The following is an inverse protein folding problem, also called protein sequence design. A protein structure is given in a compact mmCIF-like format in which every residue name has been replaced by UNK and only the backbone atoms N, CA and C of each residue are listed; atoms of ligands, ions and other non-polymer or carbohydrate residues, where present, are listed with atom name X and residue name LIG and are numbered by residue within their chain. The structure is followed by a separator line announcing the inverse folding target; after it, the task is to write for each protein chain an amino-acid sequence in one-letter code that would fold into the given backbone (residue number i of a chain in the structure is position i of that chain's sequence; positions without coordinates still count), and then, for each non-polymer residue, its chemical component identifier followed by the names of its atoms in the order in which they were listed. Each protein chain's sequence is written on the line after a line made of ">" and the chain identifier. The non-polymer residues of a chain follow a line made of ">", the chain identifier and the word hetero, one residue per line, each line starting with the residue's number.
data_IF_098696478323
#
_entry.id   IF_098696478323
#
_cell.length_a   1.000
_cell.length_b   1.000
_cell.length_c   1.000
_cell.angle_alpha   90.00
_cell.angle_beta   90.00
_cell.angle_gamma   90.00
#
_symmetry.space_group_name_H-M   'P 1'
#
loop_
_entity.id
_entity.type
_entity.pdbx_description
1 polymer ?
#
# COMPACT_ATOMS: atom_id res chain seq x y z
N UNK A 1 14.21 40.15 4.31
CA UNK A 1 14.96 40.10 5.39
C UNK A 1 14.34 39.00 6.57
N UNK A 2 14.73 37.58 6.45
CA UNK A 2 14.81 36.26 7.53
C UNK A 2 16.20 35.94 7.71
N UNK A 3 16.88 35.81 8.77
CA UNK A 3 18.25 35.53 8.57
C UNK A 3 18.59 34.05 8.98
N UNK A 4 19.60 33.59 8.56
CA UNK A 4 20.44 32.49 8.06
C UNK A 4 20.18 31.47 9.41
N UNK A 5 20.09 30.15 9.05
CA UNK A 5 19.87 28.80 9.18
C UNK A 5 21.41 28.27 8.93
N UNK A 6 22.35 28.54 10.00
CA UNK A 6 23.44 28.26 10.16
C UNK A 6 23.40 27.06 11.30
N UNK A 7 23.42 25.63 11.15
CA UNK A 7 24.26 24.88 12.31
C UNK A 7 23.47 24.35 13.23
N UNK A 8 22.47 23.42 13.37
CA UNK A 8 21.68 23.71 14.42
C UNK A 8 21.43 21.90 14.70
N UNK A 9 22.86 21.67 14.56
CA UNK A 9 22.79 19.75 15.01
C UNK A 9 23.67 19.84 16.15
N UNK A 10 23.12 19.67 17.39
CA UNK A 10 23.55 19.23 18.91
C UNK A 10 24.44 17.93 18.30
N UNK A 11 25.61 17.91 19.57
CA UNK A 11 26.82 16.78 18.87
C UNK A 11 26.23 15.51 19.40
N UNK A 12 25.16 15.11 20.30
CA UNK A 12 24.42 13.88 20.26
C UNK A 12 24.37 13.12 18.85
N UNK A 13 23.46 13.49 17.49
CA UNK A 13 23.45 12.55 16.76
C UNK A 13 24.20 12.58 15.65
N UNK A 14 25.58 13.07 15.99
CA UNK A 14 26.91 12.97 15.43
C UNK A 14 27.92 11.38 15.37
N UNK A 15 27.43 11.34 16.60
CA UNK A 15 27.79 9.88 16.75
C UNK A 15 27.36 8.77 16.74
N UNK A 16 25.90 8.58 16.68
CA UNK A 16 25.01 7.88 16.01
C UNK A 16 25.39 7.78 14.88
N UNK A 17 25.36 8.96 13.97
CA UNK A 17 25.76 8.52 12.40
C UNK A 17 26.91 8.26 11.82
N UNK A 18 27.98 8.56 12.58
CA UNK A 18 29.17 7.77 11.98
C UNK A 18 29.72 6.23 12.46
N UNK A 19 28.66 5.83 13.29
CA UNK A 19 28.90 4.71 14.03
C UNK A 19 27.60 3.07 13.04
N UNK A 20 26.82 4.02 12.42
CA UNK A 20 25.41 3.36 11.30
C UNK A 20 26.68 3.45 9.98
N UNK A 21 27.82 4.62 9.81
CA UNK A 21 27.99 4.15 8.33
C UNK A 21 29.66 3.22 8.09
N UNK A 22 29.95 3.46 9.70
CA UNK A 22 31.26 2.29 9.47
C UNK A 22 30.77 0.52 9.75
N UNK A 23 29.76 0.32 9.56
CA UNK A 23 29.46 -1.08 10.36
C UNK A 23 29.55 -1.75 11.54
N UNK A 24 29.95 -1.04 12.09
CA UNK A 24 30.68 -1.20 13.98
C UNK A 24 29.65 -1.98 14.93
N UNK A 25 28.70 -1.50 14.57
CA UNK A 25 27.53 -1.07 15.88
C UNK A 25 26.24 -2.40 14.97
N UNK A 26 25.93 -3.98 15.71
CA UNK A 26 24.98 -4.69 15.02
C UNK A 26 23.41 -3.83 15.93
N UNK A 27 23.14 -3.82 14.73
CA UNK A 27 21.34 -3.14 15.40
C UNK A 27 20.54 -4.22 15.99
N UNK A 28 20.77 -3.93 17.61
CA UNK A 28 19.31 -4.19 18.08
C UNK A 28 20.38 -3.70 19.41
N UNK A 29 19.68 -2.49 20.04
CA UNK A 29 19.24 -2.15 20.70
C UNK A 29 17.97 -0.96 20.79
N UNK A 30 16.43 -2.13 21.39
CA UNK A 30 15.68 -1.03 21.39
C UNK A 30 15.62 0.09 22.15
N UNK A 31 16.79 0.58 22.09
CA UNK A 31 17.00 2.37 22.81
C UNK A 31 18.12 2.41 22.71
N UNK A 32 18.75 3.25 21.99
CA UNK A 32 20.34 3.32 22.44
C UNK A 32 20.50 4.00 23.22
N UNK A 33 21.80 3.13 24.18
CA UNK A 33 21.82 4.22 25.61
C UNK A 33 23.08 5.47 25.00
N UNK A 34 22.24 6.51 25.50
CA UNK A 34 23.07 8.07 25.45
C UNK A 34 24.79 7.21 25.95
N UNK A 35 25.26 7.08 25.00
CA UNK A 35 27.03 6.83 25.13
C UNK A 35 27.30 8.38 24.28
N UNK A 36 27.64 9.34 25.57
CA UNK A 36 28.67 10.28 25.38
C UNK A 36 29.91 9.77 25.12
N UNK A 37 30.88 9.33 24.78
CA UNK A 37 32.16 9.47 24.31
C UNK A 37 32.82 10.61 24.91
N UNK A 38 32.39 11.18 25.50
CA UNK A 38 32.99 12.65 26.29
C UNK A 38 34.05 12.37 27.70
N UNK A 39 34.98 12.89 27.25
CA UNK A 39 36.45 12.77 28.31
C UNK A 39 36.02 13.29 29.76
N UNK A 40 35.06 14.22 29.86
CA UNK A 40 34.42 15.31 29.99
C UNK A 40 33.20 15.60 30.73
N UNK A 41 32.20 16.14 31.79
CA UNK A 41 31.49 16.58 31.43
C UNK A 41 30.74 17.54 30.08
N UNK A 42 30.26 16.32 29.35
CA UNK A 42 29.53 16.91 28.55
C UNK A 42 28.27 17.99 28.42
N UNK A 43 29.17 19.40 27.60
CA UNK A 43 28.06 20.59 27.94
C UNK A 43 27.00 20.25 26.79
N UNK A 44 25.40 20.34 27.24
CA UNK A 44 24.31 19.90 26.50
C UNK A 44 23.83 21.00 25.10
N UNK A 45 24.99 22.11 25.34
CA UNK A 45 24.80 23.26 24.36
C UNK A 45 25.76 23.32 23.66
N UNK A 46 26.69 22.42 23.44
CA UNK A 46 27.70 22.26 22.46
C UNK A 46 27.60 21.64 21.18
N UNK A 47 27.72 22.52 20.49
CA UNK A 47 27.46 22.57 18.85
C UNK A 47 28.60 21.93 17.87
N UNK A 48 28.08 21.29 17.06
CA UNK A 48 29.54 20.55 15.67
C UNK A 48 29.90 22.24 15.13
N UNK A 49 29.78 23.58 15.09
CA UNK A 49 30.05 24.39 14.75
C UNK A 49 31.42 24.71 15.82
N UNK A 50 30.99 24.68 17.12
CA UNK A 50 32.11 25.09 18.18
C UNK A 50 33.12 24.25 18.28
N UNK A 51 33.28 23.22 17.69
CA UNK A 51 34.55 22.45 16.87
C UNK A 51 34.72 22.76 16.10
N UNK A 52 34.59 23.68 15.00
CA UNK A 52 36.03 24.49 14.46
C UNK A 52 35.93 25.95 14.40
N UNK A 53 37.33 25.75 14.05
CA UNK A 53 37.87 26.85 14.04
C UNK A 53 37.47 27.91 12.73
N UNK A 54 36.98 29.22 12.88
CA UNK A 54 36.47 29.80 12.22
C UNK A 54 37.28 30.63 10.95
N UNK A 55 38.43 30.35 11.57
CA UNK A 55 39.48 31.88 10.79
C UNK A 55 39.64 30.53 10.04
N UNK A 56 39.74 29.25 9.87
CA UNK A 56 40.87 28.48 8.95
C UNK A 56 39.99 27.22 8.58
N UNK A 57 38.57 27.22 9.07
CA UNK A 57 37.75 26.25 8.55
C UNK A 57 38.08 24.68 8.51
N UNK A 58 38.79 24.55 9.60
CA UNK A 58 39.89 23.25 10.34
C UNK A 58 39.40 22.92 11.34
N UNK A 59 39.12 22.06 11.60
CA UNK A 59 38.33 21.02 13.31
C UNK A 59 39.50 21.91 13.75
N UNK A 60 39.41 22.09 15.16
CA UNK A 60 39.47 22.42 16.92
C UNK A 60 39.87 21.04 17.23
N UNK A 61 41.22 20.86 16.82
CA UNK A 61 41.73 19.02 16.91
C UNK A 61 42.35 19.08 18.64
N UNK A 62 42.71 20.45 19.27
CA UNK A 62 42.97 20.15 20.58
C UNK A 62 41.37 20.13 20.92
N UNK A 63 40.50 21.20 20.74
CA UNK A 63 39.11 20.92 21.61
C UNK A 63 38.77 19.27 21.47
N UNK A 64 38.92 18.92 20.23
CA UNK A 64 38.34 17.53 20.04
C UNK A 64 39.21 16.71 20.76
N UNK A 65 40.40 16.64 20.68
CA UNK A 65 41.25 15.37 21.58
C UNK A 65 40.96 15.70 23.22
N UNK A 66 40.60 17.08 23.49
CA UNK A 66 40.44 17.40 24.92
C UNK A 66 39.09 16.85 25.28
N UNK A 67 38.22 16.81 24.48
CA UNK A 67 36.88 16.42 24.59
C UNK A 67 36.31 15.07 24.08
N UNK A 68 36.17 14.09 23.49
CA UNK A 68 36.34 13.20 22.85
C UNK A 68 37.43 11.77 23.23
N UNK A 69 37.51 10.22 23.19
CA UNK A 69 38.16 9.62 23.29
C UNK A 69 38.88 9.66 22.18
N UNK A 70 40.30 8.87 21.61
CA UNK A 70 41.33 9.03 20.65
C UNK A 70 40.37 8.35 19.42
N UNK A 71 39.44 7.71 19.62
CA UNK A 71 39.55 7.09 18.45
C UNK A 71 38.16 7.74 17.98
N UNK A 72 37.19 8.37 18.62
CA UNK A 72 36.10 9.02 18.29
C UNK A 72 36.88 10.54 17.52
N UNK A 73 38.08 11.22 18.36
CA UNK A 73 38.62 12.51 17.81
C UNK A 73 39.13 12.08 16.21
N UNK A 74 39.68 10.67 16.04
CA UNK A 74 40.47 10.45 14.52
C UNK A 74 39.03 10.73 13.56
N UNK A 75 37.99 9.99 13.92
CA UNK A 75 36.78 10.03 13.15
C UNK A 75 36.62 11.73 12.66
N UNK A 76 36.11 12.11 13.90
CA UNK A 76 35.47 13.26 13.84
C UNK A 76 36.62 14.28 12.49
N UNK A 77 37.91 14.15 13.07
CA UNK A 77 38.56 14.77 12.26
C UNK A 77 39.01 14.00 11.03
N UNK A 78 38.64 13.44 10.59
CA UNK A 78 38.21 12.71 9.18
C UNK A 78 37.16 12.98 8.28
N UNK A 79 36.39 13.69 8.69
CA UNK A 79 35.11 14.41 8.46
C UNK A 79 35.75 15.78 7.68
N UNK A 80 35.66 15.47 6.10
CA UNK A 80 36.30 16.79 5.13
C UNK A 80 35.15 17.65 5.31
N UNK A 81 35.93 18.99 6.26
CA UNK A 81 34.97 20.47 5.70
C UNK A 81 35.00 20.82 4.41
N UNK A 82 33.46 21.09 3.70
CA UNK A 82 33.45 21.92 2.73
C UNK A 82 34.29 23.17 2.53
N UNK A 83 34.89 23.47 1.43
CA UNK A 83 35.30 24.95 1.16
C UNK A 83 34.07 26.44 1.39
N UNK A 84 33.22 26.00 0.61
CA UNK A 84 32.08 27.10 0.56
C UNK A 84 31.44 27.04 1.96
N UNK A 85 30.98 28.55 2.02
CA UNK A 85 29.81 28.91 3.14
C UNK A 85 27.99 28.83 2.17
N UNK A 86 28.00 27.48 1.92
CA UNK A 86 26.26 26.96 1.33
C UNK A 86 26.00 26.59 2.73
N UNK A 87 24.37 26.81 2.51
CA UNK A 87 23.92 26.68 3.81
C UNK A 87 23.75 24.97 3.80
N UNK A 88 23.42 24.23 4.74
CA UNK A 88 23.13 22.69 4.52
C UNK A 88 22.31 22.37 3.97
N UNK A 89 22.58 21.06 3.21
CA UNK A 89 21.55 20.60 2.38
C UNK A 89 21.01 18.94 3.59
N UNK A 90 19.69 18.59 3.74
CA UNK A 90 19.45 17.31 3.86
C UNK A 90 19.32 16.25 2.35
N UNK A 91 20.35 15.52 2.66
CA UNK A 91 20.88 14.38 1.91
C UNK A 91 20.19 12.91 1.97
N UNK A 92 19.83 12.52 1.17
CA UNK A 92 19.25 10.70 1.88
C UNK A 92 20.40 10.24 0.93
N UNK A 93 21.36 9.47 1.90
CA UNK A 93 22.37 9.01 1.04
C UNK A 93 22.02 7.60 0.54
N UNK A 94 20.81 6.89 0.95
CA UNK A 94 20.13 5.62 0.07
C UNK A 94 19.89 5.55 -0.94
N UNK A 95 20.20 7.18 -1.72
CA UNK A 95 20.04 7.23 -3.17
C UNK A 95 21.13 8.03 -3.75
N UNK A 96 21.59 7.72 -4.83
CA UNK A 96 22.24 8.63 -5.83
C UNK A 96 22.63 9.45 -5.76
N UNK A 97 21.20 10.39 -6.41
CA UNK A 97 21.01 11.62 -6.13
C UNK A 97 20.91 12.51 -4.76
N UNK A 98 20.71 12.11 -3.51
CA UNK A 98 20.27 12.34 -2.50
C UNK A 98 18.83 12.56 -2.24
N UNK A 99 18.19 12.75 -3.14
CA UNK A 99 16.71 12.58 -2.72
C UNK A 99 15.75 12.01 -2.27
N UNK A 100 15.33 11.86 -1.08
CA UNK A 100 14.36 10.87 -0.60
C UNK A 100 13.24 10.63 -1.69
N UNK A 101 13.21 9.61 -1.37
CA UNK A 101 12.27 8.76 -2.10
C UNK A 101 11.06 7.40 -1.28
N UNK A 102 9.93 7.41 -1.61
CA UNK A 102 9.25 6.37 -0.84
C UNK A 102 9.72 4.81 -1.11
N UNK A 103 10.06 4.72 -2.17
CA UNK A 103 11.15 3.81 -3.13
C UNK A 103 12.04 3.58 -2.63
N UNK A 104 12.85 4.29 -2.64
CA UNK A 104 14.29 4.15 -1.37
C UNK A 104 14.27 4.01 -0.38
N UNK A 105 13.31 4.42 0.85
CA UNK A 105 12.59 3.68 1.93
C UNK A 105 12.15 2.71 2.10
N UNK A 106 11.69 1.96 1.18
CA UNK A 106 10.79 0.93 1.38
C UNK A 106 11.88 0.17 0.98
N UNK A 107 13.27 -0.02 0.38
CA UNK A 107 13.78 -0.63 -0.06
C UNK A 107 15.17 -0.95 0.99
N UNK A 108 15.07 0.47 1.60
CA UNK A 108 15.74 0.20 2.77
C UNK A 108 15.57 -0.50 3.97
N UNK A 109 14.05 -0.33 4.15
CA UNK A 109 12.98 -1.10 5.22
C UNK A 109 13.42 -2.72 4.98
N UNK A 110 13.54 -3.22 3.48
CA UNK A 110 13.91 -4.22 3.72
C UNK A 110 14.97 -5.24 3.72
N UNK A 111 15.98 -4.39 3.59
CA UNK A 111 17.07 -4.41 3.77
C UNK A 111 17.51 -4.63 5.22
N UNK A 112 17.14 -3.51 6.03
CA UNK A 112 17.07 -3.61 7.31
C UNK A 112 16.75 -5.22 7.97
N UNK A 113 15.05 -4.86 7.94
CA UNK A 113 14.33 -6.41 7.77
C UNK A 113 15.02 -7.38 8.11
N UNK A 114 16.13 -7.96 6.73
CA UNK A 114 16.84 -9.31 6.29
C UNK A 114 17.74 -9.20 7.16
N UNK A 115 18.15 -7.78 7.49
CA UNK A 115 19.74 -8.09 8.74
C UNK A 115 19.24 -8.51 9.75
N UNK A 116 18.00 -8.07 10.50
CA UNK A 116 17.33 -8.21 11.88
C UNK A 116 17.32 -9.28 12.07
N UNK A 117 16.88 -10.29 10.99
CA UNK A 117 16.66 -11.45 11.19
C UNK A 117 18.29 -12.53 10.81
N UNK A 118 18.49 -12.72 12.24
CA UNK A 118 20.10 -13.44 12.18
C UNK A 118 19.90 -14.96 11.72
N UNK A 119 19.55 -15.21 10.09
CA UNK A 119 19.91 -16.27 9.58
C UNK A 119 20.36 -16.09 8.11
N UNK A 120 21.49 -16.77 8.20
CA UNK A 120 22.24 -17.04 6.65
C UNK A 120 21.92 -16.34 5.32
N UNK A 121 22.71 -16.11 4.71
CA UNK A 121 22.88 -15.92 3.40
C UNK A 121 22.28 -16.65 2.54
N UNK A 122 20.92 -16.39 2.75
CA UNK A 122 20.32 -16.91 1.31
C UNK A 122 20.62 -16.34 0.48
N UNK A 123 21.09 -16.68 -0.88
CA UNK A 123 21.62 -16.22 -1.61
C UNK A 123 19.93 -15.60 -2.46
N UNK A 124 20.10 -14.41 -2.81
CA UNK A 124 19.02 -13.76 -3.42
C UNK A 124 18.83 -15.07 -4.83
N UNK A 125 18.44 -16.21 -4.24
CA UNK A 125 17.76 -17.22 -5.19
C UNK A 125 16.66 -16.40 -5.86
N UNK A 126 17.13 -16.04 -7.64
CA UNK A 126 16.17 -15.61 -8.80
C UNK A 126 14.35 -16.39 -8.70
N UNK A 127 14.47 -17.17 -7.61
CA UNK A 127 13.00 -17.61 -7.46
C UNK A 127 11.60 -16.44 -6.67
N UNK A 128 12.71 -15.25 -6.75
CA UNK A 128 11.63 -13.64 -6.95
C UNK A 128 11.11 -14.51 -8.41
N UNK A 129 10.59 -15.25 -9.13
CA UNK A 129 10.04 -15.39 -10.18
C UNK A 129 9.06 -13.86 -11.19
N UNK A 130 10.00 -13.97 -11.65
CA UNK A 130 9.45 -11.91 -12.77
C UNK A 130 7.56 -12.00 -12.64
N UNK A 131 7.88 -11.68 -11.74
CA UNK A 131 6.08 -11.30 -11.62
C UNK A 131 5.11 -10.33 -12.70
N UNK A 132 5.88 -9.93 -13.85
CA UNK A 132 5.49 -9.34 -14.62
C UNK A 132 4.30 -9.78 -15.96
N UNK A 133 4.65 -11.02 -15.66
CA UNK A 133 3.56 -12.13 -16.43
C UNK A 133 1.73 -11.61 -15.14
N UNK A 134 1.73 -11.51 -14.50
CA UNK A 134 0.72 -10.93 -13.88
C UNK A 134 0.08 -9.51 -13.84
N UNK A 135 1.17 -8.90 -13.98
CA UNK A 135 0.97 -7.60 -14.77
C UNK A 135 0.97 -7.18 -16.16
N UNK A 136 1.32 -7.64 -16.54
CA UNK A 136 1.21 -8.14 -18.39
C UNK A 136 -0.10 -8.61 -18.79
N UNK A 137 -0.81 -9.55 -17.98
CA UNK A 137 -2.17 -10.43 -18.12
C UNK A 137 -3.19 -9.21 -19.05
N UNK A 138 -4.06 -9.29 -19.50
CA UNK A 138 -5.22 -8.42 -20.18
C UNK A 138 -6.35 -9.04 -19.36
N UNK A 139 -6.35 -8.46 -18.23
CA UNK A 139 -7.51 -8.76 -16.91
C UNK A 139 -7.91 -7.58 -16.30
N UNK A 140 -9.00 -7.25 -15.74
CA UNK A 140 -8.97 -6.37 -14.59
C UNK A 140 -7.77 -6.36 -13.63
N UNK A 141 -8.07 -4.85 -12.98
CA UNK A 141 -6.81 -4.24 -12.19
C UNK A 141 -6.86 -5.22 -10.83
N UNK A 142 -8.28 -4.95 -10.05
CA UNK A 142 -8.56 -6.35 -9.12
C UNK A 142 -8.28 -7.57 -9.40
N UNK A 143 -8.45 -7.81 -10.25
CA UNK A 143 -7.87 -9.27 -10.32
C UNK A 143 -6.34 -9.44 -10.39
N UNK A 144 -5.49 -8.43 -11.01
CA UNK A 144 -4.36 -8.27 -11.31
C UNK A 144 -3.66 -8.41 -9.58
N UNK A 145 -4.56 -7.37 -8.68
CA UNK A 145 -4.08 -7.27 -7.32
C UNK A 145 -4.25 -8.80 -6.73
N UNK A 146 -5.46 -9.39 -6.92
CA UNK A 146 -5.85 -10.32 -6.00
C UNK A 146 -4.58 -11.55 -6.62
N UNK A 147 -4.91 -12.03 -7.86
CA UNK A 147 -3.30 -12.51 -8.40
C UNK A 147 -1.54 -12.57 -7.48
N UNK A 148 -1.61 -11.35 -7.28
CA UNK A 148 0.10 -10.28 -6.60
C UNK A 148 -0.62 -11.37 -5.30
N UNK A 149 -1.29 -11.19 -4.47
CA UNK A 149 -1.75 -11.48 -2.82
C UNK A 149 -1.92 -12.97 -3.43
N UNK A 150 -2.31 -13.87 -3.92
CA UNK A 150 -2.35 -15.23 -4.32
C UNK A 150 -1.14 -15.47 -4.14
N UNK A 151 0.00 -15.11 -5.16
CA UNK A 151 1.68 -15.36 -5.43
C UNK A 151 2.12 -15.64 -3.98
N UNK A 152 1.73 -14.40 -3.33
CA UNK A 152 2.36 -13.94 -2.02
C UNK A 152 1.97 -14.68 -1.16
N UNK A 153 1.07 -15.56 -1.29
CA UNK A 153 0.25 -16.58 0.13
C UNK A 153 -0.37 -15.37 1.16
N UNK A 154 -0.82 -14.10 0.66
CA UNK A 154 -1.38 -12.91 1.29
C UNK A 154 -2.87 -13.20 1.30
N UNK A 155 -3.62 -13.88 0.44
CA UNK A 155 -5.21 -13.68 0.38
C UNK A 155 -5.64 -14.12 2.06
N UNK A 156 -6.72 -13.96 2.43
CA UNK A 156 -7.43 -14.57 3.87
C UNK A 156 -8.26 -16.03 3.84
N UNK A 157 -7.02 -16.88 3.57
CA UNK A 157 -7.30 -18.22 3.95
C UNK A 157 -7.69 -18.22 5.39
N UNK A 158 -8.13 -19.97 5.49
CA UNK A 158 -8.01 -20.03 7.14
C UNK A 158 -6.57 -20.22 7.81
N UNK A 159 -6.18 -20.90 7.00
CA UNK A 159 -4.65 -21.46 7.55
C UNK A 159 -3.71 -19.29 7.65
N UNK A 160 -4.05 -18.93 6.88
CA UNK A 160 -3.42 -17.49 7.15
C UNK A 160 -4.36 -16.57 8.33
N UNK A 161 -5.72 -16.74 8.48
CA UNK A 161 -6.24 -15.59 9.37
C UNK A 161 -5.78 -16.74 10.45
N UNK A 162 -5.37 -18.50 10.83
CA UNK A 162 -4.80 -19.18 12.07
C UNK A 162 -3.82 -18.45 12.46
N UNK A 163 -2.96 -18.31 11.43
CA UNK A 163 -1.41 -17.69 11.49
C UNK A 163 -1.17 -16.24 11.45
N UNK A 164 -2.51 -15.73 11.98
CA UNK A 164 -2.72 -14.30 12.04
C UNK A 164 -3.52 -13.63 13.59
N UNK A 165 -3.50 -15.13 14.04
CA UNK A 165 -3.96 -15.57 15.34
C UNK A 165 -5.49 -15.03 15.19
N UNK A 166 -6.40 -15.22 14.39
CA UNK A 166 -8.13 -15.39 13.74
C UNK A 166 -8.56 -16.37 14.73
N UNK A 167 -9.60 -16.09 15.38
CA UNK A 167 -10.24 -17.46 15.85
C UNK A 167 -11.04 -17.74 14.86
N UNK A 168 -10.52 -18.61 13.58
CA UNK A 168 -11.60 -19.08 12.98
C UNK A 168 -10.82 -20.94 12.61
N UNK A 169 -12.38 -21.35 12.64
CA UNK A 169 -12.10 -23.17 12.23
C UNK A 169 -11.01 -23.38 10.71
N UNK A 170 -10.23 -24.17 10.76
CA UNK A 170 -9.21 -24.38 10.18
C UNK A 170 -10.10 -25.01 8.58
N UNK A 171 -10.82 -25.78 8.68
CA UNK A 171 -11.86 -26.29 7.57
C UNK A 171 -12.25 -25.76 6.42
N UNK A 172 -12.48 -26.31 5.69
CA UNK A 172 -12.65 -25.51 4.01
C UNK A 172 -14.38 -25.12 4.13
N UNK A 173 -14.82 -24.22 3.99
CA UNK A 173 -16.34 -24.20 4.03
C UNK A 173 -16.98 -24.41 2.51
N UNK A 174 -16.44 -24.81 1.57
CA UNK A 174 -17.00 -25.05 0.83
C UNK A 174 -17.02 -26.99 0.77
N UNK A 175 -15.87 -27.84 0.43
CA UNK A 175 -16.23 -29.30 0.79
C UNK A 175 -16.15 -30.02 2.07
N UNK A 176 -15.33 -28.78 3.57
CA UNK A 176 -15.36 -29.62 4.86
C UNK A 176 -13.85 -30.44 4.82
N UNK A 177 -13.11 -30.21 4.44
CA UNK A 177 -11.93 -30.61 3.83
C UNK A 177 -11.06 -30.10 5.70
N UNK A 178 -10.37 -30.84 6.49
CA UNK A 178 -9.83 -30.34 7.75
C UNK A 178 -9.18 -28.95 7.76
N UNK A 179 -8.36 -28.81 6.76
CA UNK A 179 -7.38 -27.23 6.27
C UNK A 179 -7.96 -26.93 5.26
N UNK A 180 -8.10 -25.55 5.23
CA UNK A 180 -8.42 -24.45 4.02
C UNK A 180 -7.11 -23.74 3.85
N UNK A 181 -6.30 -23.75 3.23
CA UNK A 181 -5.14 -23.08 2.51
C UNK A 181 -5.45 -22.63 1.34
N UNK A 182 -4.73 -21.91 0.33
CA UNK A 182 -4.29 -21.71 -1.09
C UNK A 182 -3.99 -22.66 -1.92
N UNK A 183 -3.29 -23.67 -1.82
CA UNK A 183 -3.34 -25.18 -2.36
C UNK A 183 -4.64 -26.00 -2.29
N UNK A 184 -5.61 -26.13 -1.27
CA UNK A 184 -6.19 -26.62 -1.01
C UNK A 184 -7.40 -25.80 -2.14
N UNK A 185 -8.08 -24.39 -1.85
CA UNK A 185 -8.67 -23.99 -2.22
C UNK A 185 -8.59 -23.48 -4.17
N UNK A 186 -7.60 -23.67 -4.64
CA UNK A 186 -7.17 -23.59 -5.77
C UNK A 186 -6.89 -25.12 -6.60
N UNK A 187 -6.78 -26.21 -5.84
CA UNK A 187 -6.02 -27.29 -6.78
C UNK A 187 -6.62 -28.31 -6.17
N UNK A 188 -6.93 -28.55 -4.84
CA UNK A 188 -6.87 -29.75 -4.12
C UNK A 188 -8.68 -29.70 -3.76
N UNK A 189 -9.46 -28.57 -4.11
CA UNK A 189 -10.83 -28.80 -3.32
C UNK A 189 -11.87 -29.51 -4.61
N UNK A 190 -12.78 -30.37 -4.29
CA UNK A 190 -13.50 -31.05 -5.00
C UNK A 190 -14.27 -30.12 -6.26
N UNK A 191 -14.34 -29.00 -6.04
CA UNK A 191 -14.95 -27.94 -6.90
C UNK A 191 -14.27 -27.28 -7.12
N UNK A 192 -13.00 -27.16 -7.46
CA UNK A 192 -12.09 -26.12 -7.97
C UNK A 192 -11.47 -27.50 -8.71
N UNK A 193 -11.44 -28.38 -8.77
CA UNK A 193 -11.45 -29.80 -9.35
C UNK A 193 -11.90 -29.12 -10.47
N UNK A 194 -13.48 -29.64 -10.35
CA UNK A 194 -14.70 -29.93 -11.32
C UNK A 194 -14.48 -28.80 -12.23
N UNK A 195 -14.11 -27.43 -12.01
CA UNK A 195 -14.48 -25.67 -12.30
C UNK A 195 -13.25 -26.18 -13.33
N UNK A 196 -12.09 -26.80 -12.88
CA UNK A 196 -11.05 -27.03 -14.47
C UNK A 196 -11.47 -28.16 -15.10
N UNK A 197 -12.00 -28.95 -14.77
CA UNK A 197 -12.18 -30.16 -16.04
C UNK A 197 -13.32 -29.49 -17.08
N UNK A 198 -14.34 -28.72 -16.30
CA UNK A 198 -14.91 -27.25 -17.48
C UNK A 198 -14.39 -26.45 -18.19
N UNK A 199 -13.43 -25.92 -17.53
CA UNK A 199 -13.16 -24.66 -18.03
C UNK A 199 -12.16 -24.79 -19.52
N UNK A 200 -11.98 -25.92 -19.81
CA UNK A 200 -10.95 -26.35 -21.11
C UNK A 200 -9.63 -25.84 -21.08
N UNK A 201 -8.74 -25.49 -20.20
CA UNK A 201 -7.58 -25.39 -19.93
C UNK A 201 -7.25 -26.58 -19.52
N UNK A 202 -5.58 -26.48 -20.29
CA UNK A 202 -5.23 -27.79 -20.28
C UNK A 202 -3.91 -28.13 -19.03
N UNK A 203 -4.53 -28.04 -17.59
CA UNK A 203 -3.78 -27.73 -16.61
C UNK A 203 -3.32 -29.43 -16.52
N UNK A 204 -4.20 -30.59 -17.13
CA UNK A 204 -3.40 -31.94 -17.12
C UNK A 204 -2.14 -32.12 -17.29
N UNK A 205 -1.46 -31.34 -18.29
CA UNK A 205 -0.09 -31.12 -18.65
C UNK A 205 0.70 -30.47 -17.65
N UNK A 206 0.28 -30.52 -16.22
CA UNK A 206 1.45 -30.48 -15.45
C UNK A 206 1.09 -31.49 -14.90
N UNK A 207 2.89 -32.16 -14.18
CA UNK A 207 2.54 -33.94 -14.06
C UNK A 207 2.89 -33.80 -12.62
N UNK A 208 3.35 -32.92 -11.98
CA UNK A 208 3.82 -32.37 -10.71
C UNK A 208 2.65 -31.28 -9.85
N UNK A 209 2.04 -31.39 -9.66
CA UNK A 209 0.86 -30.46 -8.92
C UNK A 209 2.03 -29.73 -6.97
N UNK A 210 2.52 -28.66 -7.32
CA UNK A 210 3.96 -28.22 -6.63
C UNK A 210 2.60 -27.99 -5.53
N UNK A 211 4.07 -27.90 -4.31
CA UNK A 211 3.39 -27.82 -3.12
C UNK A 211 2.64 -26.26 -2.29
N UNK A 212 3.26 -24.98 -3.04
CA UNK A 212 2.56 -24.25 -3.34
C UNK A 212 2.06 -23.59 -4.61
N UNK A 213 1.36 -22.34 -4.21
CA UNK A 213 0.30 -21.82 -5.31
C UNK A 213 1.42 -20.98 -6.29
N UNK A 214 1.94 -20.42 -5.32
CA UNK A 214 3.02 -19.13 -6.11
C UNK A 214 3.87 -20.39 -7.64
N UNK A 215 4.08 -21.35 -7.03
CA UNK A 215 4.81 -22.99 -8.38
C UNK A 215 3.79 -22.71 -9.04
N UNK A 216 2.56 -23.07 -9.16
CA UNK A 216 1.33 -23.76 -9.49
C UNK A 216 1.14 -22.10 -10.58
N UNK A 217 0.72 -21.30 -10.13
CA UNK A 217 0.60 -20.17 -11.39
C UNK A 217 1.79 -19.50 -12.11
N UNK A 218 2.91 -20.17 -11.62
CA UNK A 218 4.26 -19.89 -12.60
C UNK A 218 4.50 -21.33 -13.85
N UNK A 219 3.80 -22.37 -13.19
CA UNK A 219 3.94 -23.63 -13.95
C UNK A 219 2.55 -23.70 -15.47
N UNK A 220 1.42 -23.06 -14.83
CA UNK A 220 0.29 -22.65 -15.47
C UNK A 220 0.83 -21.57 -16.50
N UNK A 221 1.11 -20.68 -15.94
CA UNK A 221 2.01 -19.20 -17.24
C UNK A 221 3.00 -20.31 -18.14
N UNK A 222 3.25 -21.58 -18.05
CA UNK A 222 4.35 -21.89 -19.00
C UNK A 222 3.65 -22.40 -20.08
N UNK A 223 2.68 -23.18 -19.47
CA UNK A 223 1.93 -24.37 -20.48
C UNK A 223 1.05 -23.48 -21.40
N UNK A 224 0.12 -22.70 -20.44
CA UNK A 224 -1.06 -21.73 -21.35
C UNK A 224 -0.33 -20.54 -22.16
N UNK A 225 -1.39 -20.71 -22.96
CA UNK A 225 -1.22 -18.93 -23.57
C UNK A 225 -1.96 -17.67 -23.23
N UNK A 226 -1.48 -16.82 -23.87
CA UNK A 226 -1.90 -15.35 -23.00
C UNK A 226 -3.62 -15.36 -22.59
N UNK A 227 -4.51 -16.16 -23.67
CA UNK A 227 -5.35 -16.25 -23.63
C UNK A 227 -6.25 -17.30 -22.65
N UNK A 228 -5.64 -18.24 -22.40
CA UNK A 228 -6.16 -18.97 -21.63
C UNK A 228 -5.40 -18.88 -20.27
N UNK A 229 -4.49 -18.19 -20.14
CA UNK A 229 -4.01 -17.46 -19.17
C UNK A 229 -4.87 -16.32 -18.39
N UNK A 230 -5.44 -15.58 -19.15
CA UNK A 230 -6.29 -14.39 -18.93
C UNK A 230 -7.79 -15.41 -18.15
N UNK A 231 -8.33 -16.19 -18.85
CA UNK A 231 -9.63 -16.84 -18.76
C UNK A 231 -8.89 -17.83 -17.12
N UNK A 232 -7.67 -18.68 -17.36
CA UNK A 232 -7.53 -18.94 -15.86
C UNK A 232 -7.37 -18.42 -14.57
N UNK A 233 -7.15 -17.04 -14.69
CA UNK A 233 -6.92 -15.88 -14.09
C UNK A 233 -8.34 -15.85 -13.61
N UNK A 234 -9.14 -15.40 -14.24
CA UNK A 234 -10.94 -15.03 -13.96
C UNK A 234 -11.63 -16.07 -13.46
N UNK A 235 -10.68 -17.16 -13.38
CA UNK A 235 -11.88 -18.85 -12.89
C UNK A 235 -11.50 -18.58 -11.49
N UNK A 236 -9.52 -18.39 -10.86
CA UNK A 236 -9.40 -17.91 -10.10
C UNK A 236 -10.27 -17.11 -8.81
N UNK A 237 -10.53 -15.98 -9.63
CA UNK A 237 -11.29 -14.98 -9.11
C UNK A 237 -12.24 -15.59 -8.71
N UNK A 238 -13.09 -15.96 -9.31
CA UNK A 238 -14.56 -16.47 -9.22
C UNK A 238 -14.32 -17.77 -8.17
N UNK A 239 -13.79 -18.81 -8.29
CA UNK A 239 -13.15 -19.61 -7.17
C UNK A 239 -13.27 -19.13 -6.10
N UNK A 240 -12.17 -17.73 -5.83
CA UNK A 240 -11.85 -16.95 -4.74
C UNK A 240 -13.58 -16.72 -4.20
N UNK A 241 -14.06 -15.72 -5.14
CA UNK A 241 -15.42 -14.95 -4.85
C UNK A 241 -16.27 -15.58 -4.12
N UNK A 242 -16.75 -16.84 -4.94
CA UNK A 242 -17.45 -17.58 -4.22
C UNK A 242 -17.69 -18.14 -2.82
N UNK A 243 -16.17 -18.56 -2.71
CA UNK A 243 -15.90 -18.90 -1.26
C UNK A 243 -15.90 -17.60 -0.11
N UNK A 244 -15.73 -16.80 -0.27
CA UNK A 244 -15.91 -15.39 0.02
C UNK A 244 -17.38 -15.71 0.48
N UNK A 245 -18.17 -15.37 -1.06
CA UNK A 245 -19.84 -15.00 -1.06
C UNK A 245 -20.15 -16.43 0.47
N UNK A 246 -19.90 -17.43 0.48
CA UNK A 246 -19.94 -19.26 1.36
C UNK A 246 -19.24 -18.11 3.10
N UNK A 247 -18.40 -17.89 2.94
CA UNK A 247 -17.50 -17.68 4.25
C UNK A 247 -18.44 -16.54 5.02
N UNK A 248 -18.78 -15.29 4.22
CA UNK A 248 -19.18 -13.68 4.75
C UNK A 248 -20.46 -13.98 4.27
N UNK A 249 -21.34 -14.63 3.44
CA UNK A 249 -22.36 -13.93 3.40
C UNK A 249 -23.48 -15.41 3.01
N UNK A 250 -23.09 -16.37 3.19
CA UNK A 250 -23.50 -17.53 3.72
C UNK A 250 -24.72 -18.08 2.20
N UNK A 251 -24.13 -17.27 1.17
CA UNK A 251 -24.54 -17.51 -0.27
C UNK A 251 -23.85 -19.22 -0.70
N UNK A 252 -25.01 -20.27 -1.33
CA UNK A 252 -24.70 -21.22 -1.60
C UNK A 252 -24.53 -21.02 -3.51
N UNK A 253 -23.38 -20.85 -3.96
CA UNK A 253 -23.48 -20.87 -6.13
C UNK A 253 -23.09 -22.18 -6.61
N UNK A 254 -23.89 -22.37 -7.71
CA UNK A 254 -23.98 -23.17 -8.28
C UNK A 254 -22.77 -23.20 -9.40
N UNK A 255 -21.92 -24.78 -9.20
CA UNK A 255 -20.42 -24.67 -9.92
C UNK A 255 -20.51 -24.07 -11.37
N UNK A 256 -21.69 -24.70 -11.91
CA UNK A 256 -21.37 -24.03 -13.43
C UNK A 256 -22.24 -22.41 -13.74
N UNK A 257 -22.57 -21.86 -12.35
CA UNK A 257 -23.00 -20.29 -12.66
C UNK A 257 -21.41 -19.83 -12.30
N UNK A 258 -20.57 -20.19 -11.91
CA UNK A 258 -19.28 -19.95 -11.50
C UNK A 258 -18.32 -19.37 -13.09
N UNK A 259 -18.24 -20.90 -13.91
CA UNK A 259 -17.69 -20.67 -15.40
C UNK A 259 -18.41 -19.79 -16.54
N UNK A 260 -19.89 -19.81 -16.48
CA UNK A 260 -21.02 -18.65 -16.91
C UNK A 260 -20.42 -17.17 -16.45
N UNK A 261 -20.75 -17.12 -14.95
CA UNK A 261 -19.84 -15.77 -14.50
C UNK A 261 -18.79 -14.72 -14.42
N UNK A 262 -17.62 -15.89 -14.64
CA UNK A 262 -16.27 -15.50 -15.09
C UNK A 262 -16.07 -15.36 -16.24
N UNK A 263 -17.27 -15.87 -17.12
CA UNK A 263 -17.24 -16.20 -18.64
C UNK A 263 -18.25 -14.32 -19.09
N UNK A 264 -19.01 -14.40 -18.65
CA UNK A 264 -19.97 -12.78 -18.64
C UNK A 264 -18.54 -11.42 -18.35
N UNK A 265 -18.23 -11.96 -17.05
CA UNK A 265 -17.32 -10.70 -16.42
C UNK A 265 -16.09 -10.20 -17.60
N UNK A 266 -15.87 -11.46 -18.12
CA UNK A 266 -14.09 -11.28 -18.88
C UNK A 266 -14.72 -11.03 -20.23
N UNK A 267 -15.92 -11.01 -20.32
CA UNK A 267 -16.97 -10.29 -21.96
C UNK A 267 -16.84 -9.03 -21.60
N UNK A 268 -17.36 -8.78 -20.23
CA UNK A 268 -17.23 -7.44 -20.54
C UNK A 268 -16.37 -6.42 -20.22
N UNK A 269 -15.36 -7.05 -19.45
CA UNK A 269 -14.09 -6.26 -19.44
C UNK A 269 -13.68 -6.38 -20.64
N UNK A 270 -13.22 -6.93 -21.72
CA UNK A 270 -13.17 -7.26 -23.18
C UNK A 270 -13.67 -6.07 -23.72
N UNK A 271 -15.00 -6.09 -23.42
CA UNK A 271 -15.87 -5.02 -24.29
C UNK A 271 -15.51 -3.59 -23.98
N UNK A 272 -15.27 -3.79 -22.44
CA UNK A 272 -14.68 -1.71 -21.74
C UNK A 272 -13.54 -1.41 -22.51
N UNK A 273 -12.45 -2.82 -22.56
CA UNK A 273 -11.00 -2.54 -23.04
C UNK A 273 -10.86 -2.30 -24.67
N UNK A 274 -11.86 -2.67 -25.00
CA UNK A 274 -12.16 -2.63 -26.97
C UNK A 274 -12.93 -1.74 -27.33
N UNK A 275 -13.87 -0.98 -26.50
CA UNK A 275 -14.11 0.78 -26.31
C UNK A 275 -12.66 1.58 -26.10
N UNK A 276 -12.04 2.08 -26.51
CA UNK A 276 -11.36 2.97 -26.00
C UNK A 276 -12.44 4.45 -25.69
N UNK A 277 -12.50 4.65 -24.63
CA UNK A 277 -13.22 5.54 -24.03
C UNK A 277 -12.55 6.48 -24.96
N UNK A 278 -13.45 7.75 -25.59
CA UNK A 278 -12.69 8.86 -26.16
C UNK A 278 -12.18 9.65 -24.78
N UNK A 279 -10.77 9.62 -24.75
CA UNK A 279 -10.04 10.14 -23.61
C UNK A 279 -10.30 11.51 -23.63
N UNK A 280 -11.30 11.88 -22.55
CA UNK A 280 -11.61 13.06 -21.81
C UNK A 280 -10.55 13.06 -20.90
N UNK A 281 -9.57 13.72 -21.33
CA UNK A 281 -8.15 13.65 -20.19
C UNK A 281 -8.79 14.64 -19.62
N UNK A 282 -9.79 15.51 -19.04
CA UNK A 282 -9.95 15.73 -18.07
C UNK A 282 -10.52 14.65 -16.68
N UNK A 283 -9.35 14.01 -16.01
CA UNK A 283 -10.15 13.86 -15.01
C UNK A 283 -10.48 15.23 -14.12
N UNK A 284 -11.79 15.40 -13.79
CA UNK A 284 -12.07 16.02 -13.40
C UNK A 284 -12.02 16.26 -11.79
N UNK A 285 -11.00 16.66 -11.41
CA UNK A 285 -10.52 16.94 -9.91
C UNK A 285 -11.62 17.76 -9.62
N UNK A 286 -12.58 17.64 -8.76
CA UNK A 286 -13.16 18.32 -8.07
C UNK A 286 -12.53 19.85 -7.89
N UNK A 287 -13.11 21.23 -8.41
CA UNK A 287 -12.77 22.16 -8.25
C UNK A 287 -13.77 22.83 -7.14
N UNK A 288 -13.18 23.51 -6.59
CA UNK A 288 -14.15 24.49 -5.03
C UNK A 288 -14.66 25.90 -6.34
N UNK A 289 -16.12 25.83 -6.20
CA UNK A 289 -16.65 26.95 -6.85
C UNK A 289 -15.99 28.29 -6.81
N UNK A 290 -16.25 29.51 -7.45
CA UNK A 290 -16.39 30.52 -7.15
C UNK A 290 -16.26 31.12 -6.08
N UNK A 291 -15.78 32.42 -6.09
CA UNK A 291 -15.73 32.99 -4.12
C UNK A 291 -17.09 33.71 -4.30
N UNK A 292 -17.74 33.53 -2.99
CA UNK A 292 -19.16 33.50 -2.34
C UNK A 292 -20.06 32.57 -3.08
N UNK A 293 -19.51 31.86 -3.63
CA UNK A 293 -20.23 30.46 -3.66
C UNK A 293 -20.16 29.29 -3.14
N UNK A 294 -21.30 28.75 -3.23
CA UNK A 294 -21.17 26.95 -2.32
C UNK A 294 -21.39 25.94 -3.39
N UNK A 295 -21.16 25.08 -3.39
CA UNK A 295 -21.18 23.63 -4.21
C UNK A 295 -21.79 22.46 -3.41
N UNK A 296 -22.69 21.99 -4.11
CA UNK A 296 -23.23 20.49 -3.03
C UNK A 296 -23.22 19.61 -4.21
N UNK A 297 -22.28 18.61 -3.43
CA UNK A 297 -22.42 17.51 -4.36
C UNK A 297 -23.48 16.31 -3.29
N UNK A 298 -23.77 15.62 -4.50
CA UNK A 298 -24.70 14.24 -3.95
C UNK A 298 -24.48 13.20 -4.83
N UNK A 299 -24.90 11.90 -4.09
CA UNK A 299 -24.24 10.78 -4.62
C UNK A 299 -25.97 9.62 -4.45
N UNK A 300 -25.93 8.56 -4.39
CA UNK A 300 -26.77 7.09 -4.06
C UNK A 300 -26.10 6.26 -4.37
N UNK A 301 -26.28 5.83 -3.36
CA UNK A 301 -25.51 3.97 -3.09
C UNK A 301 -26.56 2.95 -3.21
N UNK A 302 -26.29 2.16 -3.84
CA UNK A 302 -27.50 1.09 -3.77
C UNK A 302 -26.90 -0.12 -2.82
N UNK A 303 -27.58 -0.94 -2.19
CA UNK A 303 -26.96 -1.63 -0.91
C UNK A 303 -27.45 -3.17 -1.37
N UNK A 304 -27.22 -3.97 -1.90
CA UNK A 304 -27.64 -5.24 -2.70
C UNK A 304 -28.10 -6.16 -1.56
N UNK A 305 -28.02 -6.04 -0.10
CA UNK A 305 -28.89 -6.47 0.83
C UNK A 305 -30.13 -5.82 1.04
N UNK A 306 -31.33 -5.92 0.89
CA UNK A 306 -32.41 -5.36 1.69
C UNK A 306 -33.42 -4.23 1.07
N UNK A 307 -32.78 -3.88 -0.55
CA UNK A 307 -33.31 -3.09 -1.27
C UNK A 307 -33.16 -1.72 -0.81
N UNK A 308 -31.72 -1.63 -0.16
CA UNK A 308 -31.63 -0.20 0.63
C UNK A 308 -30.75 1.04 -0.31
N UNK A 309 -31.36 2.19 -0.04
CA UNK A 309 -30.07 2.69 -1.17
C UNK A 309 -29.73 3.68 0.30
N UNK A 310 -28.37 4.34 0.24
CA UNK A 310 -27.79 5.22 0.47
C UNK A 310 -27.61 6.44 0.20
N UNK A 311 -28.33 7.85 0.90
CA UNK A 311 -28.00 9.20 -0.07
C UNK A 311 -27.07 9.55 0.83
N UNK A 312 -26.11 10.29 0.13
CA UNK A 312 -25.15 11.29 0.49
C UNK A 312 -25.12 12.65 0.01
N UNK A 313 -24.91 13.69 0.91
CA UNK A 313 -24.50 15.01 0.31
C UNK A 313 -23.95 15.45 1.45
N UNK A 314 -22.91 16.35 0.54
CA UNK A 314 -21.97 17.17 0.79
C UNK A 314 -21.79 18.65 0.64
N UNK A 315 -22.23 19.50 0.99
CA UNK A 315 -22.05 21.19 0.69
C UNK A 315 -20.22 21.63 1.11
N UNK A 316 -19.81 22.58 0.44
CA UNK A 316 -18.86 23.07 0.22
C UNK A 316 -18.54 24.99 -0.18
N UNK A 317 -17.89 25.49 0.51
CA UNK A 317 -17.24 26.93 0.29
C UNK A 317 -16.31 27.03 -1.24
N UNK A 318 -15.91 28.05 -1.56
CA UNK A 318 -14.89 28.42 -2.52
C UNK A 318 -13.67 28.01 -2.13
N UNK A 319 -13.40 27.91 -0.50
CA UNK A 319 -12.45 27.21 -0.14
C UNK A 319 -12.10 25.37 -0.33
N UNK A 320 -13.05 25.07 -0.48
CA UNK A 320 -13.08 23.73 -0.66
C UNK A 320 -13.63 23.04 1.13
N UNK A 321 -13.49 23.80 1.87
CA UNK A 321 -14.45 23.63 2.97
C UNK A 321 -15.61 23.06 3.50
N UNK A 322 -15.97 22.01 4.05
CA UNK A 322 -16.76 21.75 4.65
C UNK A 322 -18.21 22.31 5.42
N UNK A 323 -19.06 22.61 4.82
CA UNK A 323 -19.79 24.06 5.67
C UNK A 323 -21.46 22.72 6.18
N UNK A 324 -21.80 21.95 5.34
CA UNK A 324 -22.62 20.63 5.96
C UNK A 324 -22.21 19.54 5.05
N UNK A 325 -22.96 18.42 6.06
CA UNK A 325 -23.39 17.34 4.88
C UNK A 325 -24.49 16.57 6.05
N UNK A 326 -25.02 16.00 5.09
CA UNK A 326 -26.26 14.67 5.29
C UNK A 326 -26.01 13.58 4.69
N UNK A 327 -26.61 12.30 5.47
CA UNK A 327 -26.48 10.98 4.36
C UNK A 327 -27.76 10.88 5.30
N UNK A 328 -28.68 9.87 4.77
CA UNK A 328 -29.73 9.00 4.81
C UNK A 328 -29.44 7.69 4.24
N UNK A 329 -30.29 6.44 4.72
CA UNK A 329 -30.69 5.54 4.37
C UNK A 329 -32.01 5.21 4.24
N UNK A 330 -32.39 4.95 2.70
CA UNK A 330 -34.29 4.89 2.54
C UNK A 330 -34.37 3.16 2.18
N UNK A 331 -35.02 2.39 2.47
CA UNK A 331 -35.90 1.24 2.45
C UNK A 331 -36.44 1.45 0.75
N UNK A 332 -36.59 0.21 -0.08
CA UNK A 332 -37.57 0.07 -0.64
C UNK A 332 -37.14 0.70 -2.09
N UNK A 333 -36.10 1.06 -2.84
CA UNK A 333 -35.74 1.30 -4.17
C UNK A 333 -34.55 1.20 -4.40
N UNK A 334 -35.23 0.49 -5.78
CA UNK A 334 -34.31 -0.29 -6.51
C UNK A 334 -33.54 0.22 -7.70
N UNK A 335 -33.85 1.47 -8.13
CA UNK A 335 -32.90 2.58 -9.15
C UNK A 335 -32.02 3.19 -8.65
N UNK A 336 -30.99 3.19 -9.31
CA UNK A 336 -29.98 4.34 -8.94
C UNK A 336 -30.84 5.41 -9.49
N UNK A 337 -31.19 6.06 -10.36
CA UNK A 337 -31.69 7.49 -11.15
C UNK A 337 -32.89 7.69 -9.49
N UNK A 338 -33.59 6.45 -9.37
CA UNK A 338 -34.39 7.61 -8.52
C UNK A 338 -33.83 8.20 -6.47
N UNK A 339 -32.34 6.54 -6.53
CA UNK A 339 -31.56 7.62 -6.12
C UNK A 339 -31.26 8.56 -5.76
N UNK A 340 -30.38 9.17 -7.26
CA UNK A 340 -29.41 10.52 -7.78
C UNK A 340 -30.78 11.26 -7.60
N UNK A 341 -32.20 11.34 -7.42
CA UNK A 341 -33.21 12.23 -7.59
C UNK A 341 -33.46 12.56 -6.42
N UNK A 342 -33.21 11.51 -4.94
CA UNK A 342 -33.54 11.46 -3.34
C UNK A 342 -32.25 12.01 -3.05
N UNK A 343 -31.41 11.77 -3.53
CA UNK A 343 -29.63 12.52 -3.07
C UNK A 343 -29.77 13.88 -3.35
N UNK A 344 -30.39 14.30 -4.62
CA UNK A 344 -30.55 15.83 -4.87
C UNK A 344 -31.80 16.68 -4.51
N UNK A 345 -33.15 15.77 -3.85
CA UNK A 345 -33.60 16.24 -3.11
C UNK A 345 -33.36 16.66 -1.92
N UNK A 346 -32.09 16.31 -1.17
CA UNK A 346 -32.07 16.07 0.02
C UNK A 346 -31.64 17.54 0.04
N UNK A 347 -30.54 17.28 -0.67
CA UNK A 347 -29.25 18.42 -1.31
C UNK A 347 -30.34 20.06 -1.26
N UNK A 348 -31.25 20.13 -1.99
CA UNK A 348 -32.01 21.34 -2.02
C UNK A 348 -33.17 21.29 -0.21
N UNK A 349 -33.10 20.28 0.06
CA UNK A 349 -33.59 20.74 1.45
C UNK A 349 -32.78 21.21 2.55
N UNK A 350 -32.02 20.44 2.47
CA UNK A 350 -30.56 20.92 3.27
C UNK A 350 -30.19 22.55 2.75
N UNK A 351 -30.38 22.85 2.07
CA UNK A 351 -30.18 24.28 1.80
C UNK A 351 -31.13 25.28 2.06
N UNK A 352 -32.39 24.37 2.03
CA UNK A 352 -33.32 25.50 2.19
C UNK A 352 -33.72 25.64 3.38
N UNK A 353 -33.28 24.82 4.43
CA UNK A 353 -34.02 24.99 6.16
C UNK A 353 -32.53 25.43 6.85
N UNK A 354 -31.72 26.33 6.01
CA UNK A 354 -30.42 26.69 6.64
C UNK A 354 -30.05 28.30 6.17
N UNK A 355 -31.27 28.58 5.43
CA UNK A 355 -30.90 30.18 4.58
C UNK A 355 -30.59 30.87 5.08
N UNK A 356 -30.49 31.43 7.01
CA UNK A 356 -30.24 32.32 7.49
C UNK A 356 -28.50 31.78 7.78
N UNK A 357 -28.12 31.24 7.74
CA UNK A 357 -26.41 30.79 7.86
C UNK A 357 -25.41 31.10 6.82
N UNK A 358 -26.18 31.37 5.69
CA UNK A 358 -25.63 31.45 4.06
C UNK A 358 -25.28 32.62 3.68
N UNK A 359 -26.33 33.80 4.78
CA UNK A 359 -25.80 35.27 4.14
C UNK A 359 -24.71 35.33 5.12
N UNK A 360 -24.69 35.16 6.24
CA UNK A 360 -23.24 35.34 6.99
C UNK A 360 -21.82 34.82 6.01
N UNK A 361 -21.90 34.05 5.14
CA UNK A 361 -20.57 33.27 4.65
C UNK A 361 -20.03 34.34 3.03
N UNK A 362 -21.71 34.84 2.28
CA UNK A 362 -21.15 35.29 1.40
C UNK A 362 -20.64 36.97 1.78
N UNK A 363 -20.07 37.53 2.51
CA UNK A 363 -19.25 38.62 3.05
C UNK A 363 -17.99 38.23 3.32
#
# INVERSE_FOLDING_TARGET
>A
MTSASQNRYKIIPLAVTIGTALGRYKKTVTNPPFFCSARSIFNPDLRVCDLIKNDTRSWNKELIEGLFYAEDAMLIQSISLGSSYSDDLQIWHYNKNGNFSVKSAFYLAHQLSAENSGSHAGQSSDHAGNRSFIWNAKIPNKVKIFLWRLHKEAIPTMSTLIRRRCMVKPACSTCGAVEENSRHIFIDCPFARQLWALSNIPLMVIRSWPSDVASWLMQVRKVVDNEQFNWFTMLCWRIWGRRNGLVMERRLYNPLDCISSAGSFFKDFQNVVAVKPPILSSRCAWKPPSKGSVKINFDAALFGEGNRIGLGVITRDWKGDCLLWKSAVMPDINSPEHGDALAARMAIELHCRDSRRWDSLCH
#
